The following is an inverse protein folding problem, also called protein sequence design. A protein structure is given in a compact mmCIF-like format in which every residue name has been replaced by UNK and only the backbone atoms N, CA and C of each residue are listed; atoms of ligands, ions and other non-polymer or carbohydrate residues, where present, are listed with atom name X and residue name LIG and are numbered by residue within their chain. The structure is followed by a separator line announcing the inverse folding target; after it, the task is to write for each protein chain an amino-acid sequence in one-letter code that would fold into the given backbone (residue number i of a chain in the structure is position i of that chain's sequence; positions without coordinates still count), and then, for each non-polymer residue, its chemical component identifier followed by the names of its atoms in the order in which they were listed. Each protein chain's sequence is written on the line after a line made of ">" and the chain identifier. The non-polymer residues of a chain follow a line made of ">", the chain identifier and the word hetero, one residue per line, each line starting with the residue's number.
data_IF_733886644374
#
_entry.id   IF_733886644374
#
_cell.length_a   1.000
_cell.length_b   1.000
_cell.length_c   1.000
_cell.angle_alpha   90.00
_cell.angle_beta   90.00
_cell.angle_gamma   90.00
#
_symmetry.space_group_name_H-M   'P 1'
#
loop_
_entity.id
_entity.type
_entity.pdbx_description
1 polymer ?
#
# COMPACT_ATOMS: atom_id res chain seq x y z
N UNK A 1 -26.31 -18.75 24.74
CA UNK A 1 -26.04 -19.61 22.97
C UNK A 1 -26.78 -19.06 22.15
N UNK A 2 -26.38 -17.56 21.31
CA UNK A 2 -25.02 -17.60 20.74
C UNK A 2 -25.60 -17.54 19.42
N UNK A 3 -25.56 -16.69 18.67
CA UNK A 3 -25.45 -16.51 17.33
C UNK A 3 -25.57 -15.22 16.74
N UNK A 4 -25.22 -13.96 17.43
CA UNK A 4 -25.81 -12.63 17.29
C UNK A 4 -24.39 -11.70 17.51
N UNK A 5 -22.75 -12.34 16.48
CA UNK A 5 -21.97 -11.48 16.95
C UNK A 5 -21.04 -11.29 15.73
N UNK A 6 -21.35 -11.58 14.37
CA UNK A 6 -20.16 -10.97 13.59
C UNK A 6 -20.71 -10.28 12.52
N UNK A 7 -21.82 -9.19 12.30
CA UNK A 7 -22.45 -8.21 11.43
C UNK A 7 -21.92 -6.98 11.70
N UNK A 8 -21.30 -6.62 12.36
CA UNK A 8 -20.46 -4.88 13.41
C UNK A 8 -19.41 -4.51 13.24
N UNK A 9 -18.39 -5.08 11.71
CA UNK A 9 -16.95 -4.81 11.36
C UNK A 9 -16.84 -3.86 9.72
N UNK A 10 -17.95 -3.86 9.21
CA UNK A 10 -17.49 -2.96 7.80
C UNK A 10 -18.75 -2.27 7.70
N UNK A 11 -19.42 -1.29 8.02
CA UNK A 11 -20.61 -0.21 7.01
C UNK A 11 -20.23 1.27 8.08
N UNK A 12 -19.43 1.63 7.49
CA UNK A 12 -19.55 3.14 7.43
C UNK A 12 -19.39 4.06 6.53
N UNK A 13 -20.22 4.12 5.70
CA UNK A 13 -20.03 4.71 4.70
C UNK A 13 -20.84 5.81 4.81
N UNK A 14 -19.71 7.06 3.63
CA UNK A 14 -19.42 8.32 3.32
C UNK A 14 -21.36 8.71 3.35
N UNK A 15 -21.71 9.61 3.69
CA UNK A 15 -22.37 10.45 3.49
C UNK A 15 -22.87 12.21 3.91
N UNK A 16 -22.23 13.02 2.83
CA UNK A 16 -22.42 14.43 2.92
C UNK A 16 -24.09 14.90 2.92
N UNK A 17 -24.57 15.32 3.94
CA UNK A 17 -25.20 16.74 3.90
C UNK A 17 -25.19 17.26 4.85
N UNK A 18 -25.27 18.69 5.16
CA UNK A 18 -25.45 20.25 5.81
C UNK A 18 -26.44 20.68 6.78
N UNK A 19 -26.43 21.12 8.07
CA UNK A 19 -26.97 22.10 8.59
C UNK A 19 -27.19 21.70 9.85
N UNK A 20 -26.50 22.99 10.34
CA UNK A 20 -26.66 23.57 11.96
C UNK A 20 -27.15 22.77 13.03
N UNK A 21 -27.16 22.44 14.16
CA UNK A 21 -27.57 23.39 15.48
C UNK A 21 -26.53 23.07 16.41
N UNK A 22 -26.50 24.23 17.34
CA UNK A 22 -25.14 23.82 18.76
C UNK A 22 -25.84 23.31 20.11
N UNK A 23 -25.12 22.25 20.59
CA UNK A 23 -24.91 22.47 21.97
C UNK A 23 -23.79 21.50 22.45
N UNK A 24 -22.93 22.15 22.98
CA UNK A 24 -21.80 22.17 23.95
C UNK A 24 -21.39 20.59 24.77
N UNK A 25 -20.20 19.46 24.50
CA UNK A 25 -19.74 18.70 25.37
C UNK A 25 -18.30 18.76 25.57
N UNK A 26 -17.67 19.55 26.45
CA UNK A 26 -16.19 19.22 26.36
C UNK A 26 -15.34 17.79 26.30
N UNK A 27 -14.82 17.56 25.15
CA UNK A 27 -13.87 16.90 25.00
C UNK A 27 -12.34 16.90 24.35
N UNK A 28 -11.85 17.73 25.55
CA UNK A 28 -10.50 17.55 25.74
C UNK A 28 -9.50 17.21 24.17
N UNK A 29 -9.00 18.27 24.13
CA UNK A 29 -7.76 17.74 22.73
C UNK A 29 -6.74 17.12 23.26
N UNK A 30 -6.89 16.08 21.86
CA UNK A 30 -5.55 15.19 21.91
C UNK A 30 -5.80 14.63 20.66
N UNK A 31 -3.92 15.40 19.86
CA UNK A 31 -4.02 14.93 19.02
C UNK A 31 -4.21 15.13 17.48
N UNK A 32 -3.72 16.55 17.45
CA UNK A 32 -3.18 17.34 16.15
C UNK A 32 -1.73 17.00 17.01
N UNK A 33 -1.04 16.08 15.83
CA UNK A 33 0.29 15.72 16.12
C UNK A 33 0.71 15.67 14.80
N UNK A 34 2.11 16.43 14.64
CA UNK A 34 2.17 16.63 13.35
C UNK A 34 2.91 15.05 12.49
N UNK A 35 2.53 14.64 11.39
CA UNK A 35 2.97 13.90 10.22
C UNK A 35 3.58 14.06 9.09
N UNK A 36 4.75 15.39 9.41
CA UNK A 36 5.62 15.55 8.48
C UNK A 36 6.46 14.28 8.71
N UNK A 37 6.87 13.05 8.17
CA UNK A 37 7.71 12.31 8.42
C UNK A 37 8.68 13.25 7.99
N UNK A 38 9.68 13.15 9.05
CA UNK A 38 11.04 13.97 8.66
C UNK A 38 11.75 13.13 7.57
N UNK A 39 12.25 14.32 6.38
CA UNK A 39 13.10 13.90 5.57
C UNK A 39 14.40 12.84 5.92
N UNK A 40 14.58 13.22 6.91
CA UNK A 40 16.26 12.24 7.08
C UNK A 40 15.30 10.68 7.65
N UNK A 41 14.17 10.33 7.95
CA UNK A 41 13.20 9.42 7.84
C UNK A 41 13.55 9.06 6.81
N UNK A 42 12.79 9.24 5.49
CA UNK A 42 13.02 9.13 4.39
C UNK A 42 13.97 8.35 3.68
N UNK A 43 15.05 9.19 3.96
CA UNK A 43 16.50 8.75 3.61
C UNK A 43 16.53 7.52 4.16
N UNK A 44 16.52 6.93 5.55
CA UNK A 44 17.13 5.50 5.97
C UNK A 44 16.08 4.99 5.72
N UNK A 45 15.00 4.91 4.98
CA UNK A 45 14.15 3.90 4.79
C UNK A 45 14.47 3.16 3.43
N UNK A 46 15.61 3.83 2.21
CA UNK A 46 15.64 3.95 1.10
C UNK A 46 16.52 2.14 0.69
N UNK A 47 16.22 1.00 2.19
CA UNK A 47 17.05 -0.13 2.07
C UNK A 47 16.15 -1.17 1.09
N UNK A 48 16.97 -1.34 -0.26
CA UNK A 48 16.66 -1.94 -0.99
C UNK A 48 16.07 -3.43 -0.70
N UNK A 49 16.10 -3.91 0.77
CA UNK A 49 15.67 -5.08 1.08
C UNK A 49 14.05 -4.90 1.64
N UNK A 50 13.61 -4.04 1.99
CA UNK A 50 12.30 -3.37 2.08
C UNK A 50 11.72 -3.32 0.66
N UNK A 51 12.17 -2.64 -0.39
CA UNK A 51 10.91 -2.78 -1.84
C UNK A 51 10.99 -4.28 -2.17
N UNK A 52 11.97 -5.03 -2.30
CA UNK A 52 12.17 -6.40 -2.49
C UNK A 52 11.60 -6.80 -1.66
N UNK A 53 11.16 -6.76 -0.51
CA UNK A 53 10.29 -7.41 0.56
C UNK A 53 8.75 -7.43 0.27
N UNK A 54 8.40 -5.63 0.18
CA UNK A 54 7.05 -4.88 0.09
C UNK A 54 6.67 -5.81 -1.70
N UNK A 55 7.30 -5.79 -2.72
CA UNK A 55 6.82 -5.66 -4.15
C UNK A 55 6.86 -7.64 -4.27
N UNK A 56 7.52 -8.17 -3.22
CA UNK A 56 7.23 -9.89 -3.17
C UNK A 56 5.60 -10.28 -2.46
N UNK A 57 5.42 -8.84 -1.03
CA UNK A 57 4.68 -8.97 -0.36
C UNK A 57 3.11 -9.08 -1.39
N UNK A 58 3.44 -8.10 -2.23
CA UNK A 58 1.99 -7.50 -3.09
C UNK A 58 2.27 -8.53 -4.56
N UNK A 59 3.49 -9.50 -4.78
CA UNK A 59 2.87 -10.08 -5.61
C UNK A 59 2.64 -11.74 -5.08
N UNK A 60 2.57 -11.65 -3.84
CA UNK A 60 1.79 -12.47 -3.16
C UNK A 60 0.52 -12.41 -2.66
N UNK A 61 0.06 -11.50 -2.73
CA UNK A 61 -1.10 -10.98 -2.36
C UNK A 61 -1.71 -11.58 -3.77
N UNK A 62 -1.31 -10.79 -4.98
CA UNK A 62 -2.18 -11.45 -6.35
C UNK A 62 -1.78 -12.50 -6.62
N UNK A 63 -1.41 -13.88 -6.20
CA UNK A 63 -1.26 -14.90 -6.67
C UNK A 63 -1.33 -15.90 -5.70
N UNK A 64 -1.65 -15.46 -4.40
CA UNK A 64 -1.81 -16.37 -3.27
C UNK A 64 -2.84 -17.37 -3.02
N UNK A 65 -2.80 -18.64 -2.76
CA UNK A 65 -3.83 -19.69 -3.06
C UNK A 65 -5.13 -19.93 -2.12
N UNK A 66 -5.15 -18.61 -1.62
CA UNK A 66 -6.60 -18.45 -0.48
C UNK A 66 -7.08 -17.45 -0.62
N UNK A 67 -7.28 -16.66 -1.36
CA UNK A 67 -8.00 -15.46 -1.91
C UNK A 67 -9.46 -15.94 -2.90
N UNK A 68 -10.57 -15.81 -1.82
CA UNK A 68 -11.95 -16.29 -1.98
C UNK A 68 -12.53 -15.31 -2.95
N UNK A 69 -12.12 -14.21 -3.46
CA UNK A 69 -12.53 -13.34 -4.34
C UNK A 69 -11.29 -12.71 -4.96
N UNK A 70 -11.28 -13.08 -6.26
CA UNK A 70 -10.08 -12.83 -7.12
C UNK A 70 -10.23 -11.35 -6.94
N UNK A 71 -9.06 -10.15 -6.36
CA UNK A 71 -8.81 -9.19 -6.73
C UNK A 71 -8.72 -8.70 -8.06
N UNK A 72 -7.87 -9.37 -9.03
CA UNK A 72 -7.62 -9.52 -10.65
C UNK A 72 -9.04 -9.37 -11.16
N UNK A 73 -10.16 -9.77 -10.84
CA UNK A 73 -11.66 -9.60 -11.90
C UNK A 73 -12.07 -8.40 -11.45
N UNK A 74 -11.53 -7.93 -10.24
CA UNK A 74 -12.47 -6.40 -10.08
C UNK A 74 -11.53 -5.04 -11.12
N UNK A 75 -10.31 -5.89 -11.27
CA UNK A 75 -9.55 -4.94 -12.25
C UNK A 75 -9.51 -5.11 -13.38
N UNK A 76 -9.80 -6.44 -13.82
CA UNK A 76 -9.72 -7.30 -15.47
C UNK A 76 -11.06 -8.15 -15.23
N UNK A 77 -12.68 -7.05 -15.43
CA UNK A 77 -13.50 -7.85 -15.77
C UNK A 77 -13.73 -8.78 -16.95
N UNK A 78 -13.39 -9.11 -18.16
CA UNK A 78 -13.33 -8.83 -19.22
C UNK A 78 -12.41 -10.18 -19.04
N UNK A 79 -11.37 -10.41 -18.57
CA UNK A 79 -10.11 -11.36 -18.90
C UNK A 79 -9.81 -12.33 -17.83
N UNK A 80 -9.59 -13.53 -18.57
CA UNK A 80 -9.42 -14.69 -17.88
C UNK A 80 -8.69 -14.35 -16.60
N UNK A 81 -8.96 -15.14 -15.76
CA UNK A 81 -7.75 -15.02 -14.27
C UNK A 81 -6.63 -15.82 -14.38
N UNK A 82 -6.37 -16.50 -15.68
CA UNK A 82 -5.01 -17.46 -16.38
C UNK A 82 -4.86 -15.89 -16.59
N UNK A 83 -4.84 -15.51 -18.17
CA UNK A 83 -4.45 -14.22 -18.94
C UNK A 83 -3.81 -13.07 -18.06
N UNK A 84 -4.85 -12.48 -17.18
CA UNK A 84 -4.60 -11.55 -16.18
C UNK A 84 -2.86 -11.77 -15.23
N UNK A 85 -2.95 -13.32 -14.87
CA UNK A 85 -2.24 -13.82 -14.22
C UNK A 85 -0.57 -13.87 -15.05
N UNK A 86 -0.72 -14.24 -16.36
CA UNK A 86 0.41 -13.79 -17.04
C UNK A 86 1.15 -12.69 -17.28
N UNK A 87 -0.20 -11.87 -17.84
CA UNK A 87 0.08 -10.42 -17.90
C UNK A 87 0.78 -9.66 -16.84
N UNK A 88 0.71 -10.04 -15.67
CA UNK A 88 1.27 -9.25 -14.18
C UNK A 88 2.41 -10.18 -14.18
N UNK A 89 2.79 -11.17 -14.26
CA UNK A 89 4.09 -12.11 -14.53
C UNK A 89 4.78 -11.36 -15.48
N UNK A 90 4.40 -11.39 -17.14
CA UNK A 90 5.25 -10.60 -17.81
C UNK A 90 5.52 -9.18 -17.48
N UNK A 91 4.76 -8.14 -16.67
CA UNK A 91 5.39 -6.91 -15.94
C UNK A 91 6.24 -7.13 -15.35
N UNK A 92 6.83 -8.28 -14.63
CA UNK A 92 7.71 -8.37 -13.46
C UNK A 92 9.03 -9.22 -13.76
N UNK A 93 8.84 -10.28 -14.79
CA UNK A 93 9.51 -11.01 -14.90
C UNK A 93 11.49 -11.02 -15.45
N UNK A 94 11.58 -9.47 -16.20
CA UNK A 94 12.61 -8.92 -16.05
C UNK A 94 12.88 -7.95 -15.20
N UNK A 95 12.69 -8.05 -14.39
CA UNK A 95 12.75 -6.22 -13.23
C UNK A 95 13.49 -6.93 -12.46
N UNK A 96 14.30 -6.02 -12.09
CA UNK A 96 14.88 -5.90 -10.60
C UNK A 96 14.17 -5.11 -9.67
N UNK A 97 13.83 -5.79 -8.39
CA UNK A 97 13.20 -5.23 -7.59
C UNK A 97 13.91 -3.84 -6.64
N UNK A 98 13.82 -2.83 -6.82
CA UNK A 98 14.36 -1.73 -6.37
C UNK A 98 13.49 -0.42 -6.87
N UNK A 99 13.97 1.15 -6.47
CA UNK A 99 13.01 2.53 -6.26
C UNK A 99 12.73 2.23 -7.70
N UNK A 100 12.90 2.22 -8.91
CA UNK A 100 12.59 2.21 -9.95
C UNK A 100 11.29 2.00 -10.45
N UNK A 101 11.46 0.50 -10.15
CA UNK A 101 10.17 -0.83 -10.85
C UNK A 101 9.34 -0.04 -9.54
N UNK A 102 9.42 -0.30 -8.06
CA UNK A 102 8.45 0.91 -7.11
C UNK A 102 7.94 1.90 -7.88
N UNK A 103 8.30 2.89 -8.41
CA UNK A 103 7.94 4.23 -9.17
C UNK A 103 7.00 3.78 -10.16
N UNK A 104 7.83 3.04 -11.11
CA UNK A 104 6.95 2.21 -12.28
C UNK A 104 5.54 1.52 -11.94
N UNK A 105 5.57 0.79 -11.00
CA UNK A 105 4.23 0.24 -10.54
C UNK A 105 3.47 1.21 -9.96
N UNK A 106 3.95 1.88 -9.08
CA UNK A 106 2.99 3.54 -8.53
C UNK A 106 2.27 3.45 -9.41
N UNK A 107 3.03 4.27 -10.51
CA UNK A 107 2.56 5.07 -11.54
C UNK A 107 1.67 5.07 -12.65
N UNK A 108 1.98 2.90 -12.45
CA UNK A 108 1.04 2.57 -13.05
C UNK A 108 -0.52 2.62 -13.08
N UNK A 109 -1.33 2.38 -14.19
CA UNK A 109 -2.90 3.12 -13.83
C UNK A 109 -3.64 1.79 -13.11
N UNK A 110 -3.51 0.92 -14.05
CA UNK A 110 -4.10 -0.74 -13.45
C UNK A 110 -3.46 -1.11 -11.90
N UNK A 111 -2.29 -1.56 -12.14
CA UNK A 111 -1.30 -1.98 -11.14
C UNK A 111 -1.22 -1.42 -9.69
N UNK A 112 -1.08 0.17 -10.21
CA UNK A 112 -0.69 1.20 -8.92
C UNK A 112 -1.87 0.94 -8.29
N UNK A 113 -3.35 0.84 -8.97
CA UNK A 113 -4.33 0.52 -8.27
C UNK A 113 -4.49 -0.15 -7.22
N UNK A 114 -4.20 -1.40 -7.68
CA UNK A 114 -4.17 -3.08 -6.77
C UNK A 114 -2.94 -2.65 -6.22
N UNK A 115 -1.74 -2.19 -6.25
CA UNK A 115 -1.21 -1.71 -5.36
C UNK A 115 -1.40 -0.80 -4.36
N UNK A 116 -2.24 -0.09 -3.91
CA UNK A 116 -2.61 1.02 -3.12
C UNK A 116 -4.05 0.06 -2.30
N UNK A 117 -4.54 -0.78 -3.00
CA UNK A 117 -5.19 -1.59 -2.35
C UNK A 117 -4.73 -2.53 -1.51
N UNK A 118 -3.50 -3.34 -1.67
CA UNK A 118 -2.56 -4.15 -1.18
C UNK A 118 -1.90 -3.26 0.34
N UNK A 119 -1.49 -2.13 -0.06
CA UNK A 119 -0.99 -1.31 1.07
C UNK A 119 -2.25 -0.75 2.14
N UNK A 120 -3.56 -0.78 2.01
CA UNK A 120 -3.99 -0.39 2.93
C UNK A 120 -4.89 -1.21 3.39
N UNK A 121 -4.74 -2.81 2.73
CA UNK A 121 -5.88 -3.65 3.49
C UNK A 121 -4.59 -4.53 4.04
N UNK A 122 -3.62 -5.44 3.41
CA UNK A 122 -3.01 -6.45 3.23
C UNK A 122 -1.24 -6.68 3.92
N UNK A 123 -0.88 -5.47 3.34
CA UNK A 123 0.33 -5.45 3.32
C UNK A 123 1.17 -5.43 4.87
N UNK A 124 0.32 -4.62 6.01
CA UNK A 124 0.54 -4.58 7.52
C UNK A 124 0.53 -6.46 7.53
N UNK A 125 -0.68 -6.87 7.45
CA UNK A 125 -0.88 -8.71 7.85
C UNK A 125 0.21 -9.22 7.60
N UNK A 126 0.28 -8.88 5.97
CA UNK A 126 1.61 -9.82 5.33
C UNK A 126 3.06 -9.50 6.20
N UNK A 127 3.00 -8.33 6.49
CA UNK A 127 4.44 -8.11 7.39
C UNK A 127 4.16 -8.91 8.80
N UNK A 128 2.89 -8.54 9.56
CA UNK A 128 3.14 -9.33 10.77
C UNK A 128 3.73 -10.76 10.87
N UNK A 129 2.65 -11.28 9.89
CA UNK A 129 2.78 -12.84 9.45
C UNK A 129 4.12 -13.26 9.16
N UNK A 130 5.12 -12.13 8.44
CA UNK A 130 6.57 -12.54 8.00
C UNK A 130 7.12 -12.63 8.89
N UNK A 131 8.72 -13.05 8.46
CA UNK A 131 10.02 -13.66 9.38
C UNK A 131 11.05 -12.88 9.36
N UNK A 132 10.30 -11.40 8.49
CA UNK A 132 10.93 -10.02 8.46
C UNK A 132 11.84 -9.41 9.61
N UNK A 133 12.96 -9.47 9.76
CA UNK A 133 13.36 -8.84 11.01
C UNK A 133 13.26 -7.35 11.26
N UNK A 134 13.47 -6.82 10.64
CA UNK A 134 13.23 -4.82 10.60
C UNK A 134 11.81 -4.81 10.30
N UNK A 135 10.75 -5.14 11.09
CA UNK A 135 9.79 -5.14 10.63
C UNK A 135 9.20 -3.30 11.21
N UNK A 136 9.32 -2.82 12.05
CA UNK A 136 9.51 -1.22 12.05
C UNK A 136 9.95 -0.51 11.06
N UNK A 137 11.29 -0.43 10.15
CA UNK A 137 11.73 0.17 9.05
C UNK A 137 10.64 -0.21 7.94
N UNK A 138 9.85 -1.58 7.47
CA UNK A 138 8.85 -1.82 6.89
C UNK A 138 7.24 -1.26 6.67
N UNK A 139 6.89 -1.00 8.52
CA UNK A 139 5.58 -0.23 8.15
C UNK A 139 5.82 1.21 8.20
N UNK A 140 7.24 1.88 8.28
CA UNK A 140 7.08 3.16 8.11
C UNK A 140 7.48 3.67 6.26
N UNK A 141 7.83 2.31 5.89
CA UNK A 141 7.98 2.75 4.01
C UNK A 141 6.67 2.39 4.00
N UNK A 142 5.86 1.51 4.29
CA UNK A 142 4.25 1.06 3.75
C UNK A 142 3.50 2.55 4.33
N UNK A 143 3.45 2.84 5.40
CA UNK A 143 2.94 4.28 5.59
C UNK A 143 3.49 5.66 4.63
N UNK A 144 4.50 5.64 4.37
CA UNK A 144 5.00 6.81 3.29
C UNK A 144 4.24 6.59 2.09
N UNK A 145 3.91 5.37 1.84
CA UNK A 145 3.61 4.81 0.48
C UNK A 145 2.59 4.80 0.13
N UNK A 146 1.69 5.07 1.06
CA UNK A 146 0.19 5.17 1.67
C UNK A 146 0.06 6.92 1.27
N UNK A 147 1.31 7.58 2.09
CA UNK A 147 1.30 9.02 1.75
C UNK A 147 1.44 9.67 0.60
N UNK A 148 2.19 8.81 -0.35
CA UNK A 148 2.84 9.44 -1.38
C UNK A 148 0.95 9.13 -2.81
N UNK A 149 0.56 8.06 -2.03
CA UNK A 149 -0.88 8.30 -2.62
C UNK A 149 -2.19 9.59 -2.77
N UNK A 150 -1.46 10.25 -1.58
CA UNK A 150 -2.29 11.35 -1.17
C UNK A 150 -1.37 12.65 -2.01
N UNK A 151 -0.02 12.75 -1.56
CA UNK A 151 0.47 13.71 -2.19
C UNK A 151 1.83 13.19 -3.02
N UNK A 152 1.57 13.20 -4.81
CA UNK A 152 2.43 12.62 -5.57
C UNK A 152 4.23 12.76 -5.32
N UNK A 153 4.20 14.39 -4.85
CA UNK A 153 5.80 14.95 -4.83
C UNK A 153 6.35 14.63 -4.06
N UNK A 154 5.89 13.40 -2.86
CA UNK A 154 6.88 12.74 -2.05
C UNK A 154 6.89 11.68 -3.05
N UNK A 155 6.51 11.15 -3.67
CA UNK A 155 7.21 9.92 -4.62
C UNK A 155 8.68 10.04 -5.44
N UNK A 156 8.72 11.72 -5.57
CA UNK A 156 9.84 12.21 -6.22
C UNK A 156 11.41 12.27 -5.48
N UNK A 157 10.60 12.11 -3.46
CA UNK A 157 11.89 12.34 -2.85
C UNK A 157 12.83 10.80 -2.58
N UNK A 158 11.71 9.58 -3.08
CA UNK A 158 12.32 8.27 -3.24
C UNK A 158 13.59 8.41 -4.05
N UNK A 159 14.75 8.45 -3.85
CA UNK A 159 16.45 8.34 -4.46
C UNK A 159 16.18 7.18 -5.47
N UNK A 160 16.29 6.77 -6.64
CA UNK A 160 16.45 5.92 -7.85
C UNK A 160 18.00 6.50 -7.38
N UNK A 161 18.72 5.21 -7.18
CA UNK A 161 20.45 5.13 -7.54
C UNK A 161 20.88 4.81 -8.95
N UNK A 162 20.49 5.84 -9.43
CA UNK A 162 20.70 5.84 -10.99
C UNK A 162 22.68 5.38 -11.19
N UNK A 163 22.99 4.74 -11.19
CA UNK A 163 24.83 4.38 -11.31
C UNK A 163 25.17 5.90 -12.27
N UNK A 164 25.44 6.70 -11.59
CA UNK A 164 26.21 7.72 -12.49
C UNK A 164 27.46 7.20 -13.69
N UNK A 165 27.21 7.63 -14.78
CA UNK A 165 27.90 7.19 -15.94
C UNK A 165 29.32 7.97 -15.37
N UNK A 166 30.48 6.95 -14.94
CA UNK A 166 31.84 7.61 -14.89
C UNK A 166 31.88 8.02 -16.44
N UNK A 167 31.98 9.58 -16.55
CA UNK A 167 32.62 10.20 -17.61
C UNK A 167 34.02 9.77 -17.78
#
# INVERSE_FOLDING_TARGET
>A
MQMDQLLTYFAGNIQIVCNQHEQSTEISSCQDSQDIMDEAQIVSLNKKNVIRNLIRAFLQYLFGKNQKVSILQQYFPNSSDYDTKCQIKRYFAKKKYNHLVLKQLYKHQIYGQMFKQFLLTEAHNYLQRSQIKEKENHVIFINYMIKCYEDERLLEKLETYSKAKKI
#
